data_IF_876906965540
#
_entry.id   IF_876906965540
#
_cell.length_a   1.000
_cell.length_b   1.000
_cell.length_c   1.000
_cell.angle_alpha   90.00
_cell.angle_beta   90.00
_cell.angle_gamma   90.00
#
_symmetry.space_group_name_H-M   'P 1'
#
loop_
_entity.id
_entity.type
_entity.pdbx_description
1 polymer ?
#
# COMPACT_ATOMS: atom_id res chain seq x y z
N UNK A 1 7.72 12.35 -24.09
CA UNK A 1 7.32 13.99 -23.09
C UNK A 1 5.79 13.21 -23.20
N UNK A 2 5.92 13.33 -21.66
CA UNK A 2 4.39 12.81 -21.26
C UNK A 2 3.33 14.19 -20.89
N UNK A 3 2.71 14.76 -21.62
CA UNK A 3 1.94 15.90 -20.94
C UNK A 3 1.24 14.83 -19.33
N UNK A 4 1.77 16.26 -17.98
CA UNK A 4 0.84 16.08 -17.19
C UNK A 4 -0.51 16.34 -17.00
N UNK A 5 -1.49 15.25 -16.98
CA UNK A 5 -2.97 15.54 -17.45
C UNK A 5 -3.17 17.05 -15.69
N UNK A 6 -3.87 17.17 -16.03
CA UNK A 6 -4.90 18.19 -15.50
C UNK A 6 -5.10 17.69 -13.55
N UNK A 7 -5.17 18.08 -12.61
CA UNK A 7 -5.20 17.43 -11.31
C UNK A 7 -6.95 17.03 -11.29
N UNK A 8 -7.02 16.18 -10.89
CA UNK A 8 -8.65 15.86 -10.19
C UNK A 8 -8.97 16.81 -9.72
N UNK A 9 -10.81 16.95 -9.64
CA UNK A 9 -10.89 18.28 -8.87
C UNK A 9 -10.68 18.28 -7.20
N UNK A 10 -10.31 19.37 -6.94
CA UNK A 10 -9.65 19.58 -5.33
C UNK A 10 -8.41 19.57 -4.99
N UNK A 11 -7.77 18.95 -5.79
CA UNK A 11 -5.99 18.68 -5.92
C UNK A 11 -5.25 19.70 -6.60
N UNK A 12 -4.44 20.61 -6.10
CA UNK A 12 -3.92 21.80 -6.70
C UNK A 12 -3.07 20.89 -7.35
N UNK A 13 -2.04 20.10 -7.38
CA UNK A 13 -0.84 19.62 -8.18
C UNK A 13 -1.06 17.88 -7.98
N UNK A 14 -1.21 17.03 -8.45
CA UNK A 14 -0.41 15.47 -9.04
C UNK A 14 0.94 15.55 -9.30
N UNK A 15 1.85 14.21 -8.34
CA UNK A 15 3.12 14.01 -8.52
C UNK A 15 2.57 12.15 -8.50
N UNK A 16 3.42 11.46 -9.17
CA UNK A 16 3.67 10.24 -9.20
C UNK A 16 5.27 9.89 -8.35
N UNK A 17 4.60 9.54 -7.05
CA UNK A 17 5.69 9.13 -6.03
C UNK A 17 6.22 8.12 -6.11
N UNK A 18 7.85 7.59 -6.00
CA UNK A 18 8.03 6.27 -5.73
C UNK A 18 8.97 6.01 -4.84
N UNK A 19 8.68 4.85 -3.87
CA UNK A 19 9.16 4.57 -2.87
C UNK A 19 9.92 3.19 -3.06
N UNK A 20 11.05 3.04 -2.22
CA UNK A 20 12.28 1.96 -2.51
C UNK A 20 12.40 1.86 -0.70
N UNK A 21 12.54 0.62 -0.29
CA UNK A 21 13.58 -0.07 0.66
C UNK A 21 14.62 -1.20 0.09
N UNK A 22 15.88 -1.32 0.75
CA UNK A 22 16.78 -1.92 -0.13
C UNK A 22 17.55 -2.61 1.32
N UNK A 23 18.10 -4.00 0.76
CA UNK A 23 18.51 -4.59 1.83
C UNK A 23 19.91 -5.28 1.15
N UNK A 24 21.08 -5.29 1.83
CA UNK A 24 21.66 -6.30 1.21
C UNK A 24 21.77 -7.59 1.70
N UNK A 25 22.70 -8.39 1.27
CA UNK A 25 22.71 -9.91 1.67
C UNK A 25 21.54 -10.85 0.98
N UNK A 26 20.63 -10.76 1.25
CA UNK A 26 19.36 -11.81 1.05
C UNK A 26 19.01 -11.69 -0.38
N UNK A 27 18.43 -12.43 -1.26
CA UNK A 27 18.00 -12.38 -2.83
C UNK A 27 16.79 -13.17 -2.80
N UNK A 28 16.07 -12.99 -3.64
CA UNK A 28 14.78 -13.83 -3.98
C UNK A 28 15.10 -14.17 -5.33
N UNK A 29 14.98 -15.60 -5.76
CA UNK A 29 14.87 -16.14 -7.38
C UNK A 29 13.72 -15.64 -8.08
N UNK A 30 13.99 -15.76 -9.35
CA UNK A 30 13.20 -14.77 -10.56
C UNK A 30 12.28 -15.65 -10.58
N UNK A 31 11.79 -16.66 -10.29
CA UNK A 31 10.36 -17.42 -10.02
C UNK A 31 9.81 -17.44 -9.39
N UNK A 32 10.35 -16.49 -8.05
CA UNK A 32 9.59 -16.45 -6.87
C UNK A 32 9.04 -14.91 -6.85
N UNK A 33 9.53 -13.92 -7.72
CA UNK A 33 9.48 -12.56 -7.24
C UNK A 33 8.12 -11.98 -7.56
N UNK A 34 6.92 -13.13 -8.24
CA UNK A 34 5.34 -12.35 -8.13
C UNK A 34 4.63 -13.47 -7.20
N UNK A 35 5.58 -14.59 -6.56
CA UNK A 35 4.78 -14.60 -5.68
C UNK A 35 5.16 -14.42 -4.18
N UNK A 36 5.83 -13.42 -4.10
CA UNK A 36 6.12 -12.51 -2.66
C UNK A 36 5.42 -11.86 -2.55
N UNK A 37 4.51 -11.49 -3.56
CA UNK A 37 2.90 -10.47 -3.20
C UNK A 37 1.94 -11.48 -2.59
N UNK A 38 1.76 -12.69 -2.53
CA UNK A 38 0.69 -13.48 -2.29
C UNK A 38 0.75 -14.14 -0.60
N UNK A 39 -0.31 -13.73 -0.29
CA UNK A 39 -0.43 -14.02 1.61
C UNK A 39 0.03 -15.39 1.31
N UNK A 40 0.48 -15.51 2.44
CA UNK A 40 1.95 -16.47 3.26
C UNK A 40 2.10 -17.23 2.88
N UNK A 41 2.98 -16.75 1.37
CA UNK A 41 3.97 -16.75 0.89
C UNK A 41 5.01 -16.19 1.57
N UNK A 42 5.96 -17.31 1.80
CA UNK A 42 7.47 -17.64 2.44
C UNK A 42 8.40 -17.84 0.82
N UNK A 43 9.31 -17.32 1.11
CA UNK A 43 10.29 -18.02 0.09
C UNK A 43 11.14 -18.23 0.99
N UNK A 44 11.36 -19.88 0.83
CA UNK A 44 12.77 -20.36 1.27
C UNK A 44 14.01 -19.14 1.12
N UNK A 45 14.39 -19.06 1.62
CA UNK A 45 15.88 -18.82 1.68
C UNK A 45 16.84 -19.04 1.16
N UNK A 46 17.35 -19.21 0.08
CA UNK A 46 19.16 -19.91 -0.69
C UNK A 46 19.88 -19.79 0.50
N UNK A 47 19.94 -20.95 1.06
CA UNK A 47 20.92 -21.17 1.71
C UNK A 47 21.92 -20.02 2.13
N UNK A 48 22.15 -19.18 3.60
CA UNK A 48 22.50 -18.90 3.69
C UNK A 48 23.74 -20.00 4.61
N UNK A 49 24.18 -21.14 4.58
CA UNK A 49 24.33 -22.24 4.85
C UNK A 49 25.87 -22.24 5.43
N UNK A 50 25.91 -21.51 6.63
CA UNK A 50 27.51 -21.67 7.52
C UNK A 50 27.18 -23.07 8.29
N UNK A 51 27.79 -24.36 6.93
CA UNK A 51 28.23 -25.58 7.33
C UNK A 51 29.27 -25.29 7.93
N UNK A 52 29.54 -25.56 9.17
CA UNK A 52 30.76 -25.94 9.73
C UNK A 52 31.11 -26.88 9.29
N UNK A 53 31.82 -27.74 8.98
CA UNK A 53 31.96 -29.43 8.92
C UNK A 53 33.11 -30.37 10.01
N UNK A 54 32.07 -30.28 11.54
CA UNK A 54 32.96 -31.29 12.28
C UNK A 54 31.78 -32.17 12.75
N UNK A 55 32.08 -33.76 12.60
CA UNK A 55 31.02 -34.79 13.16
C UNK A 55 29.82 -34.04 14.30
N UNK A 56 28.66 -33.92 14.69
CA UNK A 56 27.86 -34.73 15.36
C UNK A 56 26.36 -34.73 15.29
N UNK A 57 25.60 -35.57 14.63
CA UNK A 57 24.42 -35.56 13.82
C UNK A 57 23.31 -35.56 15.11
N UNK A 58 23.43 -34.47 15.88
CA UNK A 58 22.47 -33.78 16.37
C UNK A 58 22.05 -32.53 15.96
N UNK A 59 20.60 -32.39 15.09
CA UNK A 59 20.31 -31.26 14.46
C UNK A 59 20.15 -29.83 15.34
N UNK A 60 21.28 -29.41 16.17
CA UNK A 60 21.31 -28.43 16.82
C UNK A 60 22.17 -27.14 16.05
N UNK A 61 20.91 -26.84 15.00
CA UNK A 61 21.17 -25.81 13.77
C UNK A 61 20.04 -25.00 14.02
N UNK A 62 20.02 -24.04 14.70
CA UNK A 62 18.67 -23.31 14.78
C UNK A 62 18.51 -22.67 13.23
N UNK A 63 17.30 -23.15 13.18
CA UNK A 63 16.44 -22.54 11.74
C UNK A 63 16.31 -21.23 12.35
N UNK A 64 17.08 -20.15 11.86
CA UNK A 64 16.93 -19.04 12.54
C UNK A 64 15.64 -18.69 12.65
N UNK A 65 14.74 -18.15 13.44
CA UNK A 65 12.95 -18.22 13.86
C UNK A 65 12.87 -17.41 12.60
N UNK A 66 12.11 -18.08 11.60
CA UNK A 66 10.98 -17.38 10.99
C UNK A 66 9.69 -17.35 12.15
N UNK A 67 10.14 -16.60 12.86
CA UNK A 67 9.38 -16.50 14.04
C UNK A 67 8.29 -15.54 13.55
N UNK A 68 7.21 -16.10 13.58
CA UNK A 68 5.45 -14.96 13.42
C UNK A 68 5.65 -13.93 13.02
N UNK A 69 6.48 -14.65 11.69
CA UNK A 69 6.09 -13.55 10.00
C UNK A 69 4.68 -14.01 9.88
N UNK A 70 3.60 -13.60 9.85
CA UNK A 70 2.14 -14.16 8.84
C UNK A 70 2.24 -14.25 7.59
N UNK A 71 3.42 -14.08 6.51
CA UNK A 71 3.13 -13.42 5.24
C UNK A 71 2.62 -13.05 4.66
N UNK A 72 1.34 -11.86 5.13
CA UNK A 72 0.86 -11.26 5.06
C UNK A 72 1.08 -9.44 4.72
N UNK A 73 2.08 -8.89 5.21
CA UNK A 73 2.90 -7.97 5.04
C UNK A 73 3.20 -7.39 3.27
N UNK A 74 3.92 -8.14 2.35
CA UNK A 74 3.57 -7.64 1.24
C UNK A 74 2.23 -8.07 0.78
N UNK A 75 1.75 -8.63 0.76
CA UNK A 75 0.43 -8.89 0.61
C UNK A 75 -0.78 -7.78 0.75
N UNK A 76 -0.47 -7.15 2.19
CA UNK A 76 -1.24 -5.66 2.05
C UNK A 76 -0.84 -4.90 1.39
N UNK A 77 0.56 -4.69 1.37
CA UNK A 77 1.36 -3.66 0.40
C UNK A 77 0.39 -3.66 -0.67
N UNK A 78 0.76 -4.84 -1.51
CA UNK A 78 0.18 -4.64 -2.58
C UNK A 78 -1.32 -4.30 -2.64
N UNK A 79 -2.62 -4.77 -2.02
CA UNK A 79 -3.49 -4.40 -2.02
C UNK A 79 -3.73 -2.77 -1.91
N UNK A 80 -3.25 -2.39 -1.16
CA UNK A 80 -3.45 -0.93 -0.51
C UNK A 80 -2.59 -0.43 -1.80
N UNK A 81 -1.44 -0.60 -2.31
CA UNK A 81 -0.77 0.12 -3.52
C UNK A 81 -1.92 -0.17 -4.47
N UNK A 82 -2.29 -1.26 -5.09
CA UNK A 82 -2.50 -1.22 -6.12
C UNK A 82 -4.32 -1.14 -6.23
N UNK A 83 -4.78 -1.50 -5.43
CA UNK A 83 -6.24 -1.26 -5.26
C UNK A 83 -6.68 -0.18 -4.51
N UNK A 84 -5.84 0.72 -3.75
CA UNK A 84 -6.00 1.63 -3.28
C UNK A 84 -5.48 3.00 -3.75
N UNK A 85 -4.54 2.94 -4.29
CA UNK A 85 -4.55 3.88 -4.63
C UNK A 85 -4.01 4.05 -6.60
N UNK A 86 -4.34 2.88 -6.88
CA UNK A 86 -3.92 2.38 -9.12
C UNK A 86 -2.79 2.49 -8.56
N UNK A 87 -1.74 1.72 -8.01
CA UNK A 87 -0.29 2.03 -7.89
C UNK A 87 0.11 0.57 -8.44
N UNK A 88 1.20 0.78 -8.65
CA UNK A 88 2.30 -0.73 -8.96
C UNK A 88 3.66 -1.03 -7.52
N UNK A 89 3.46 -1.79 -7.35
CA UNK A 89 4.82 -2.89 -6.16
C UNK A 89 5.28 -3.32 -7.59
N UNK A 90 6.74 -3.40 -7.22
CA UNK A 90 7.82 -3.98 -8.04
C UNK A 90 9.03 -4.73 -6.86
N UNK A 91 10.00 -6.19 -6.89
CA UNK A 91 11.02 -5.86 -6.52
C UNK A 91 11.90 -6.35 -7.62
N UNK A 92 12.87 -6.01 -7.18
CA UNK A 92 14.27 -5.69 -7.86
C UNK A 92 15.34 -6.49 -6.59
N UNK A 93 15.96 -7.71 -7.58
CA UNK A 93 16.93 -8.94 -6.69
C UNK A 93 18.05 -9.55 -7.03
N UNK A 94 19.20 -9.34 -6.88
CA UNK A 94 20.46 -10.23 -7.39
C UNK A 94 20.82 -10.11 -6.31
N UNK A 95 21.49 -12.00 -6.75
CA UNK A 95 22.25 -13.17 -5.82
C UNK A 95 23.41 -11.78 -5.80
N UNK A 96 23.74 -11.84 -4.18
CA UNK A 96 25.29 -11.29 -3.58
C UNK A 96 25.00 -9.78 -3.64
N UNK A 97 23.81 -9.57 -4.35
CA UNK A 97 23.63 -7.68 -4.13
C UNK A 97 22.65 -7.75 -3.51
N UNK A 98 21.70 -8.21 -3.10
CA UNK A 98 20.48 -7.86 -1.81
C UNK A 98 19.42 -7.80 -2.47
N UNK A 99 18.30 -7.51 -2.50
CA UNK A 99 17.31 -6.88 -2.80
C UNK A 99 16.74 -5.87 -2.58
N UNK A 100 15.88 -4.99 -3.67
CA UNK A 100 14.81 -3.71 -3.16
C UNK A 100 13.71 -3.84 -3.49
N UNK A 101 12.58 -3.62 -2.61
CA UNK A 101 11.14 -3.69 -2.35
C UNK A 101 10.77 -2.49 -2.67
N UNK A 102 9.75 -1.99 -3.62
CA UNK A 102 9.49 -0.65 -3.89
C UNK A 102 7.85 -0.62 -4.59
N UNK A 103 7.55 0.42 -4.56
CA UNK A 103 6.11 0.64 -4.89
C UNK A 103 6.10 2.06 -5.69
N UNK A 104 4.97 2.45 -6.49
CA UNK A 104 4.79 3.67 -7.40
C UNK A 104 3.41 3.72 -7.23
N UNK A 105 2.98 5.47 -6.53
CA UNK A 105 1.68 5.72 -6.34
C UNK A 105 1.31 7.05 -6.45
N UNK A 106 0.17 7.40 -7.27
CA UNK A 106 0.10 8.80 -7.66
C UNK A 106 -0.83 9.19 -6.12
N UNK A 107 0.10 10.78 -6.05
CA UNK A 107 -0.57 11.88 -4.66
C UNK A 107 -0.79 13.14 -5.45
N UNK A 108 -1.75 13.66 -4.76
CA UNK A 108 -2.88 14.56 -5.34
C UNK A 108 -2.30 15.72 -3.99
N UNK A 109 -2.15 16.60 -4.10
CA UNK A 109 -1.75 17.65 -3.23
C UNK A 109 -3.29 18.59 -3.25
N UNK A 110 -3.81 18.44 -1.39
CA UNK A 110 -5.01 19.10 -1.40
C UNK A 110 -4.59 20.32 -0.55
N UNK A 111 -5.03 21.97 -0.63
CA UNK A 111 -4.45 22.89 0.17
C UNK A 111 -5.66 22.53 1.56
N UNK A 112 -5.15 22.87 2.61
CA UNK A 112 -5.75 22.40 4.18
C UNK A 112 -7.18 23.21 3.71
N UNK A 113 -7.17 24.68 3.29
CA UNK A 113 -8.06 25.89 3.07
C UNK A 113 -9.20 25.01 2.56
N UNK A 114 -8.83 24.30 1.46
CA UNK A 114 -9.65 23.79 0.64
C UNK A 114 -10.92 22.07 0.89
N UNK A 115 -10.21 22.04 1.56
CA UNK A 115 -10.75 20.62 2.24
C UNK A 115 -11.87 20.88 3.79
N UNK A 116 -11.72 22.40 4.57
CA UNK A 116 -12.42 22.54 5.28
C UNK A 116 -13.56 23.54 4.71
N UNK A 117 -13.43 24.02 3.38
CA UNK A 117 -14.15 24.96 2.28
C UNK A 117 -15.12 23.70 1.56
N UNK A 118 -14.58 22.58 1.39
CA UNK A 118 -15.50 21.88 1.33
C UNK A 118 -16.44 20.84 1.83
N UNK A 119 -16.17 20.52 3.73
CA UNK A 119 -16.97 20.47 4.24
C UNK A 119 -17.76 21.09 5.00
N UNK A 120 -17.31 22.28 5.18
CA UNK A 120 -18.86 23.30 5.12
C UNK A 120 -20.08 23.63 4.23
N UNK A 121 -19.66 23.33 2.89
CA UNK A 121 -20.31 23.55 1.55
C UNK A 121 -21.42 22.30 1.47
N UNK A 122 -20.30 20.86 2.33
CA UNK A 122 -21.10 19.41 1.87
C UNK A 122 -22.38 20.02 3.08
N UNK A 123 -22.14 20.51 4.37
CA UNK A 123 -22.50 20.80 5.45
C UNK A 123 -24.03 21.87 5.14
N UNK A 124 -23.72 22.78 4.33
CA UNK A 124 -24.72 23.82 4.27
C UNK A 124 -25.94 22.99 3.13
N UNK A 125 -25.35 22.18 1.94
CA UNK A 125 -26.11 21.48 1.04
C UNK A 125 -26.93 20.59 1.81
N UNK A 126 -26.52 19.99 2.84
CA UNK A 126 -27.50 18.85 3.77
C UNK A 126 -28.35 19.70 4.86
N UNK A 127 -27.87 20.64 5.01
CA UNK A 127 -29.17 21.88 5.89
C UNK A 127 -29.91 22.46 4.53
N UNK A 128 -29.77 22.89 3.23
CA UNK A 128 -31.04 23.30 2.81
C UNK A 128 -32.12 22.42 2.29
N UNK A 129 -31.54 20.83 2.17
CA UNK A 129 -32.64 19.95 2.27
C UNK A 129 -33.83 19.62 3.35
N UNK A 130 -33.33 19.93 3.95
CA UNK A 130 -34.82 20.30 5.47
C UNK A 130 -35.78 20.93 5.50
N UNK A 131 -35.58 22.01 4.28
CA UNK A 131 -36.48 23.07 4.48
C UNK A 131 -37.59 22.56 3.16
N UNK A 132 -37.51 21.38 2.63
CA UNK A 132 -38.39 21.20 1.96
C UNK A 132 -39.37 19.72 2.51
N UNK A 133 -38.58 19.24 3.58
CA UNK A 133 -38.86 18.34 4.31
C UNK A 133 -40.33 19.15 5.49
N UNK A 134 -39.90 20.36 5.93
CA UNK A 134 -40.70 20.96 6.99
C UNK A 134 -42.25 22.21 5.72
N UNK A 135 -42.09 22.64 4.93
CA UNK A 135 -43.13 22.86 3.96
C UNK A 135 -44.32 21.50 3.77
N UNK A 136 -43.79 20.69 3.59
CA UNK A 136 -44.99 19.04 3.46
C UNK A 136 -45.58 19.06 5.02
N UNK A 137 -44.82 19.06 6.06
CA UNK A 137 -45.18 18.74 7.46
C UNK A 137 -46.33 20.04 7.83
N UNK A 138 -46.49 21.02 7.45
CA UNK A 138 -47.21 21.66 7.45
C UNK A 138 -48.68 22.29 6.94
N UNK A 139 -48.93 21.34 5.63
CA UNK A 139 -49.82 21.17 4.61
C UNK A 139 -51.04 20.00 5.62
N UNK A 140 -50.24 19.50 6.58
CA UNK A 140 -50.60 18.39 7.56
C UNK A 140 -51.45 18.43 8.86
N UNK A 141 -51.51 19.67 8.99
CA UNK A 141 -52.46 20.56 10.52
C UNK A 141 -53.26 21.30 10.31
N UNK A 142 -53.58 21.49 8.78
CA UNK A 142 -54.73 22.78 8.67
C UNK A 142 -55.40 21.88 7.77
N UNK A 143 -55.87 20.36 8.48
CA UNK A 143 -57.04 20.19 8.22
C UNK A 143 -57.78 19.68 9.29
#
# INVERSE_FOLDING_TARGET
>A
STTAAAPPPGFTHTARVRFEVWNSGSYIPKAARARVFESYVQVDSGAAGTTSPTGDSTPTGAGLATGGRSGLGLAIVRHVVEKGHAGKVFVDSEEGKGTTFGFVVNVGAQRRSDGLSRLLSQASALSDDSAGADAARRRLRSM
#
